data_IF_601890211200
#
_entry.id   IF_601890211200
#
_cell.length_a   1.000
_cell.length_b   1.000
_cell.length_c   1.000
_cell.angle_alpha   90.00
_cell.angle_beta   90.00
_cell.angle_gamma   90.00
#
_symmetry.space_group_name_H-M   'P 1'
#
loop_
_entity.id
_entity.type
_entity.pdbx_description
1 polymer ?
#
# COMPACT_ATOMS: atom_id res chain seq x y z
N UNK A 1 27.08 11.25 -15.20
CA UNK A 1 26.94 11.98 -14.80
C UNK A 1 26.40 11.04 -13.29
N UNK A 2 26.69 11.63 -12.18
CA UNK A 2 26.37 10.62 -10.98
C UNK A 2 24.63 11.42 -10.42
N UNK A 3 23.87 10.50 -10.18
CA UNK A 3 22.54 10.81 -9.38
C UNK A 3 23.07 11.07 -8.08
N UNK A 4 22.02 11.72 -7.73
CA UNK A 4 22.03 12.77 -5.89
C UNK A 4 22.09 11.57 -5.37
N UNK A 5 22.67 11.22 -4.21
CA UNK A 5 22.13 9.89 -3.45
C UNK A 5 20.72 9.75 -3.00
N UNK A 6 19.85 10.96 -2.84
CA UNK A 6 18.72 10.71 -2.13
C UNK A 6 18.07 10.25 -3.44
N UNK A 7 18.11 10.53 -4.67
CA UNK A 7 16.70 9.78 -6.19
C UNK A 7 17.74 8.35 -5.86
N UNK A 8 18.81 8.14 -5.88
CA UNK A 8 19.18 6.95 -5.56
C UNK A 8 18.66 5.96 -4.64
N UNK A 9 18.90 6.53 -3.09
CA UNK A 9 17.82 5.54 -2.31
C UNK A 9 16.76 5.72 -2.33
N UNK A 10 16.38 6.63 -2.97
CA UNK A 10 14.57 6.53 -3.34
C UNK A 10 14.14 5.39 -4.25
N UNK A 11 14.97 5.45 -5.26
CA UNK A 11 14.71 4.20 -6.26
C UNK A 11 15.54 2.90 -5.85
N UNK A 12 16.25 2.70 -4.78
CA UNK A 12 16.60 1.16 -4.24
C UNK A 12 15.61 1.14 -3.30
N UNK A 13 14.78 1.91 -2.44
CA UNK A 13 13.67 1.54 -1.22
C UNK A 13 12.54 0.74 -1.50
N UNK A 14 12.61 1.75 -2.89
CA UNK A 14 10.95 0.83 -3.72
C UNK A 14 10.66 -0.09 -4.22
N UNK A 15 12.94 -0.53 -4.73
CA UNK A 15 13.44 -1.63 -5.52
C UNK A 15 13.63 -2.79 -4.30
N UNK A 16 14.06 -2.16 -3.89
CA UNK A 16 14.57 -3.22 -2.57
C UNK A 16 13.82 -3.47 -1.30
N UNK A 17 12.67 -3.06 -1.06
CA UNK A 17 12.12 -2.93 -0.04
C UNK A 17 10.37 -3.82 -0.44
N UNK A 18 10.79 -4.85 -1.08
CA UNK A 18 10.04 -5.34 -1.57
C UNK A 18 9.17 -6.56 -0.70
N UNK A 19 7.72 -6.68 0.05
CA UNK A 19 7.47 -8.13 0.58
C UNK A 19 6.59 -8.90 -0.65
N UNK A 20 7.09 -10.36 -0.73
CA UNK A 20 6.62 -11.31 -1.15
C UNK A 20 4.45 -11.78 -0.88
N UNK A 21 3.81 -11.32 -1.59
CA UNK A 21 2.22 -11.35 -0.80
C UNK A 21 2.50 -12.99 0.15
N UNK A 22 3.24 -14.11 -0.13
CA UNK A 22 2.73 -14.52 0.53
C UNK A 22 3.67 -14.87 2.25
N UNK A 23 4.39 -13.85 2.44
CA UNK A 23 5.14 -13.09 3.63
C UNK A 23 4.18 -12.20 4.20
N UNK A 24 3.14 -11.47 3.68
CA UNK A 24 2.63 -10.54 4.64
C UNK A 24 1.89 -11.27 5.68
N UNK A 25 1.32 -10.66 6.71
CA UNK A 25 0.61 -10.89 7.45
C UNK A 25 -1.11 -11.77 6.87
N UNK A 26 -1.37 -12.68 7.61
CA UNK A 26 -2.80 -13.13 7.21
C UNK A 26 -3.86 -12.04 7.05
N UNK A 27 -3.94 -11.34 7.89
CA UNK A 27 -5.02 -9.86 7.31
C UNK A 27 -4.70 -9.28 6.15
N UNK A 28 -3.33 -8.79 5.94
CA UNK A 28 -2.86 -8.20 4.97
C UNK A 28 -3.47 -9.10 3.84
N UNK A 29 -2.90 -10.41 3.61
CA UNK A 29 -3.26 -11.46 2.36
C UNK A 29 -4.87 -11.47 2.13
N UNK A 30 -5.79 -11.23 3.11
CA UNK A 30 -7.22 -11.31 3.14
C UNK A 30 -7.81 -9.93 2.48
N UNK A 31 -7.01 -8.88 2.97
CA UNK A 31 -7.68 -7.57 2.30
C UNK A 31 -6.61 -7.28 0.81
N UNK A 32 -5.81 -8.15 0.58
CA UNK A 32 -5.47 -8.24 -0.99
C UNK A 32 -6.50 -8.93 -1.74
N UNK A 33 -6.87 -10.17 -1.47
CA UNK A 33 -8.13 -10.44 -2.15
C UNK A 33 -9.37 -9.94 -1.72
N UNK A 34 -9.24 -9.30 -1.11
CA UNK A 34 -10.74 -8.44 -0.93
C UNK A 34 -10.78 -7.21 -2.28
N UNK A 35 -9.39 -6.95 -2.21
CA UNK A 35 -9.58 -5.58 -2.97
C UNK A 35 -9.63 -6.15 -4.66
N UNK A 36 -9.42 -7.06 -4.79
CA UNK A 36 -9.16 -7.72 -6.31
C UNK A 36 -10.81 -7.87 -6.40
N UNK A 37 -11.19 -8.56 -5.61
CA UNK A 37 -12.75 -9.01 -5.44
C UNK A 37 -13.75 -7.76 -5.39
N UNK A 38 -13.26 -6.59 -4.80
CA UNK A 38 -13.81 -5.24 -4.82
C UNK A 38 -14.94 -5.38 -3.66
N UNK A 39 -14.22 -6.36 -2.53
CA UNK A 39 -14.79 -6.32 -1.28
C UNK A 39 -15.75 -7.33 -0.94
N UNK A 40 -16.56 -7.41 -0.31
CA UNK A 40 -16.99 -6.13 0.69
C UNK A 40 -16.20 -5.92 1.68
N UNK A 41 -15.50 -4.42 2.28
CA UNK A 41 -14.47 -3.82 3.16
C UNK A 41 -15.10 -3.27 4.56
N UNK A 42 -14.58 -4.09 5.44
CA UNK A 42 -14.95 -3.60 6.78
C UNK A 42 -15.16 -2.18 7.27
N UNK A 43 -14.21 -1.45 7.02
CA UNK A 43 -14.18 0.26 7.35
C UNK A 43 -14.61 0.72 6.25
N UNK A 44 -15.49 2.24 6.67
CA UNK A 44 -15.64 3.11 5.97
C UNK A 44 -14.95 3.85 5.17
N UNK A 45 -13.68 4.19 5.60
CA UNK A 45 -12.43 4.37 4.89
C UNK A 45 -11.63 3.66 3.89
N UNK A 46 -12.28 2.36 3.32
CA UNK A 46 -11.76 1.32 2.60
C UNK A 46 -11.83 1.52 1.54
N UNK A 47 -10.89 2.12 0.29
CA UNK A 47 -11.44 2.76 -1.10
C UNK A 47 -10.95 3.65 -1.31
N UNK A 48 -10.65 4.71 -0.07
CA UNK A 48 -10.60 6.12 -0.50
C UNK A 48 -9.51 6.17 -0.95
N UNK A 49 -9.69 7.50 -1.17
CA UNK A 49 -7.76 8.01 -2.19
C UNK A 49 -6.96 8.27 -1.49
N UNK A 50 -6.21 7.61 -1.51
CA UNK A 50 -4.51 7.55 -0.93
C UNK A 50 -4.28 8.96 -1.55
N UNK A 51 -3.80 10.21 -0.43
CA UNK A 51 -3.10 11.17 -1.22
C UNK A 51 -1.45 11.71 -1.64
N UNK A 52 -0.81 10.46 -1.00
CA UNK A 52 0.30 10.39 -1.40
C UNK A 52 1.19 12.44 -0.99
N UNK A 53 0.97 12.61 0.09
CA UNK A 53 1.37 13.55 0.70
C UNK A 53 3.09 14.02 0.71
N UNK A 54 3.36 13.24 1.73
CA UNK A 54 4.55 12.60 1.89
C UNK A 54 5.45 12.17 0.75
N UNK A 55 4.59 12.07 -0.27
CA UNK A 55 5.53 11.26 -1.72
C UNK A 55 6.39 9.69 -1.35
N UNK A 56 5.98 8.87 -0.08
CA UNK A 56 6.73 8.16 -0.13
C UNK A 56 6.53 6.99 -1.25
N UNK A 57 5.74 7.52 -1.96
CA UNK A 57 5.23 6.26 -3.22
C UNK A 57 5.23 6.97 -4.53
N UNK A 58 5.71 6.32 -6.22
CA UNK A 58 6.10 7.11 -6.51
C UNK A 58 4.53 8.16 -6.84
N UNK A 59 5.11 9.40 -7.54
CA UNK A 59 4.00 10.56 -7.47
C UNK A 59 3.05 10.40 -8.91
N UNK A 60 1.90 10.30 -8.57
CA UNK A 60 0.60 9.64 -9.65
C UNK A 60 0.19 10.96 -9.31
N UNK A 61 -0.94 10.86 -10.60
CA UNK A 61 -1.90 11.99 -10.94
C UNK A 61 -3.16 11.83 -9.00
N UNK A 62 -4.02 12.47 -8.80
CA UNK A 62 -4.52 12.61 -7.74
C UNK A 62 -5.49 11.86 -7.78
N UNK A 63 -5.99 10.70 -7.54
CA UNK A 63 -7.19 9.69 -7.34
C UNK A 63 -6.41 8.02 -7.34
N UNK A 64 -5.65 8.63 -8.56
CA UNK A 64 -4.18 7.25 -8.59
C UNK A 64 -4.28 6.07 -7.78
N UNK A 65 -3.90 6.24 -6.59
CA UNK A 65 -3.94 5.65 -5.28
C UNK A 65 -5.39 5.48 -4.15
N UNK A 66 -5.20 4.41 -3.66
CA UNK A 66 -6.69 3.84 -2.63
C UNK A 66 -5.97 3.37 -1.28
N UNK A 67 -6.80 3.71 -0.33
CA UNK A 67 -6.31 3.15 0.96
C UNK A 67 -6.94 1.99 1.16
N UNK A 68 -6.55 0.87 2.37
CA UNK A 68 -7.20 -0.07 2.68
C UNK A 68 -7.03 -0.30 4.16
N UNK A 69 -8.00 -0.43 4.72
CA UNK A 69 -7.41 -1.09 6.09
C UNK A 69 -6.93 -2.55 6.37
N UNK A 70 -5.86 -2.91 6.82
CA UNK A 70 -5.42 -3.98 7.39
C UNK A 70 -5.76 -4.49 8.90
N UNK A 71 -6.26 -5.35 9.06
CA UNK A 71 -6.28 -5.04 10.64
C UNK A 71 -5.29 -5.53 11.67
N UNK A 72 -5.08 -5.09 12.90
CA UNK A 72 -4.38 -5.35 14.09
C UNK A 72 -4.56 -6.57 14.72
N UNK A 73 -4.07 -7.92 15.02
CA UNK A 73 -4.73 -8.14 16.17
C UNK A 73 -4.89 -7.81 17.25
N UNK A 74 -6.08 -7.76 17.72
CA UNK A 74 -6.03 -7.38 19.20
C UNK A 74 -6.21 -5.88 19.57
N UNK A 75 -6.47 -5.11 18.56
CA UNK A 75 -6.43 -3.60 18.62
C UNK A 75 -7.69 -3.45 18.43
N UNK A 76 -7.81 -2.37 19.25
CA UNK A 76 -9.35 -1.50 19.97
C UNK A 76 -9.90 -0.66 18.33
N UNK A 77 -8.57 -0.17 17.60
CA UNK A 77 -9.24 0.42 17.08
C UNK A 77 -8.82 0.21 15.00
N UNK A 78 -8.62 1.03 14.17
CA UNK A 78 -8.08 0.57 13.28
C UNK A 78 -6.61 0.28 12.95
N UNK A 79 -5.95 0.42 14.17
CA UNK A 79 -4.44 0.60 14.00
C UNK A 79 -3.71 0.86 12.76
N UNK A 80 -2.74 0.98 12.75
CA UNK A 80 -1.68 1.41 11.71
C UNK A 80 -1.37 0.78 10.39
N UNK A 81 -1.90 -0.73 10.54
CA UNK A 81 -1.78 -1.69 8.87
C UNK A 81 -2.36 -0.87 8.06
N UNK A 82 -1.93 -0.89 6.70
CA UNK A 82 -2.88 -0.35 5.43
C UNK A 82 -2.08 -1.18 4.22
N UNK A 83 -3.18 -1.26 3.51
CA UNK A 83 -2.81 -1.32 1.72
C UNK A 83 -2.58 -0.44 1.23
N UNK A 84 -1.72 0.23 0.14
CA UNK A 84 -2.22 1.42 -0.69
C UNK A 84 -1.95 0.68 -2.29
N UNK A 85 -3.22 0.39 -2.97
CA UNK A 85 -2.94 0.63 -4.13
C UNK A 85 -3.59 1.35 -5.11
N UNK A 86 -2.43 1.65 -6.80
CA UNK A 86 -2.90 2.36 -7.49
C UNK A 86 -2.90 1.80 -8.92
N UNK A 87 -3.73 2.26 -9.72
CA UNK A 87 -4.05 1.94 -10.72
C UNK A 87 -5.17 2.69 -11.29
N UNK A 88 -5.79 2.34 -12.66
CA UNK A 88 -6.92 2.75 -12.94
C UNK A 88 -8.27 2.34 -12.38
N UNK A 89 -8.03 0.93 -12.24
CA UNK A 89 -9.43 0.04 -11.93
C UNK A 89 -8.83 -0.49 -10.49
N UNK A 90 -9.63 0.12 -9.54
CA UNK A 90 -9.87 -0.13 -8.24
C UNK A 90 -9.17 -2.15 -7.90
N UNK A 91 -10.10 -2.78 -9.12
CA UNK A 91 -10.46 -4.15 -8.93
C UNK A 91 -8.83 -4.94 -9.03
N UNK A 92 -8.77 -4.06 -10.53
CA UNK A 92 -6.75 -4.49 -10.62
C UNK A 92 -6.02 -3.61 -11.14
N UNK A 93 -5.83 -3.31 -9.87
CA UNK A 93 -4.35 -2.27 -9.55
C UNK A 93 -3.06 -3.06 -9.91
N UNK A 94 -2.39 -1.89 -10.80
CA UNK A 94 -1.20 -1.71 -11.54
C UNK A 94 -0.10 -1.97 -10.05
N UNK A 95 -0.04 -2.00 -8.89
CA UNK A 95 0.81 -1.57 -7.94
C UNK A 95 0.28 -1.63 -6.70
N UNK A 96 0.24 -2.89 -5.33
CA UNK A 96 0.31 -2.44 -4.19
C UNK A 96 1.31 -2.33 -3.12
N UNK A 97 1.24 -1.48 -2.43
CA UNK A 97 1.71 -1.44 -1.03
C UNK A 97 1.64 -1.71 0.34
N UNK A 98 2.34 -2.53 1.34
CA UNK A 98 1.85 -2.53 3.05
C UNK A 98 2.47 -1.60 3.26
N UNK A 99 1.79 -1.00 4.60
CA UNK A 99 2.21 -0.29 5.30
C UNK A 99 1.93 -0.46 6.48
N UNK A 100 2.84 -1.09 7.76
CA UNK A 100 2.89 -1.47 9.39
C UNK A 100 2.92 0.07 9.85
N UNK A 101 3.09 1.12 9.52
CA UNK A 101 3.42 2.26 10.66
C UNK A 101 2.68 3.42 10.01
N UNK A 102 1.59 3.23 9.53
CA UNK A 102 0.38 4.39 9.03
C UNK A 102 1.37 5.16 7.92
N UNK A 103 1.45 4.82 6.63
CA UNK A 103 2.06 5.23 5.38
C UNK A 103 3.47 6.09 6.15
N UNK A 104 4.49 5.51 6.76
CA UNK A 104 5.29 6.07 7.86
C UNK A 104 6.68 5.85 6.15
N UNK A 105 6.35 4.17 6.26
CA UNK A 105 7.32 2.71 5.68
C UNK A 105 6.40 1.87 4.70
N UNK A 106 6.72 2.08 3.06
CA UNK A 106 6.26 1.29 2.15
C UNK A 106 7.21 -0.20 2.39
N UNK A 107 6.21 -1.35 1.70
CA UNK A 107 7.10 -2.15 1.09
C UNK A 107 6.09 -2.87 -0.23
N UNK A 108 6.71 -2.92 -1.69
CA UNK A 108 5.88 -2.94 -2.76
C UNK A 108 5.62 -4.39 -2.31
N UNK A 109 4.37 -4.93 -2.83
CA UNK A 109 4.28 -6.45 -2.66
C UNK A 109 3.98 -6.93 -4.00
N UNK A 110 5.14 -8.20 -3.61
CA UNK A 110 4.93 -8.44 -5.28
C UNK A 110 4.46 -10.24 -5.00
N UNK A 111 4.07 -10.93 -6.22
CA UNK A 111 3.49 -11.70 -6.38
C UNK A 111 4.12 -13.02 -5.82
#
# INVERSE_FOLDING_TARGET
MLLGPEVQARQQLHHEDAIALAQLPAEAQSVHRLIRAGGPFTHSKDGAVFGNRERALPTRPRGFYREYTVATPGARDRGARRIVCGGREPKAPDACFYTADHYISFHRITP
#
